data_IF_013500839987
#
_entry.id   IF_013500839987
#
_cell.length_a   1.000
_cell.length_b   1.000
_cell.length_c   1.000
_cell.angle_alpha   90.00
_cell.angle_beta   90.00
_cell.angle_gamma   90.00
#
_symmetry.space_group_name_H-M   'P 1'
#
loop_
_entity.id
_entity.type
_entity.pdbx_description
1 polymer ?
#
# COMPACT_ATOMS: atom_id res chain seq x y z
N UNK A 1 11.29 17.05 -15.36
CA UNK A 1 9.82 15.82 -15.30
C UNK A 1 10.27 14.99 -13.80
N UNK A 2 10.16 14.38 -13.03
CA UNK A 2 10.25 13.34 -12.33
C UNK A 2 9.33 12.37 -12.68
N UNK A 3 9.40 11.12 -13.51
CA UNK A 3 8.20 9.90 -13.41
C UNK A 3 8.32 9.47 -12.00
N UNK A 4 6.88 9.55 -11.70
CA UNK A 4 6.59 8.81 -10.62
C UNK A 4 6.17 7.15 -10.92
N UNK A 5 7.01 6.48 -10.39
CA UNK A 5 6.04 4.56 -11.07
C UNK A 5 6.14 3.93 -9.82
N UNK A 6 5.07 3.50 -9.76
CA UNK A 6 4.75 2.34 -8.49
C UNK A 6 4.34 0.85 -9.05
N UNK A 7 5.00 0.05 -8.98
CA UNK A 7 4.94 -1.27 -9.38
C UNK A 7 4.35 -2.29 -8.47
N UNK A 8 3.16 -3.00 -8.21
CA UNK A 8 2.48 -3.50 -7.62
C UNK A 8 2.44 -5.21 -8.13
N UNK A 9 3.04 -5.98 -6.92
CA UNK A 9 2.56 -7.45 -7.34
C UNK A 9 1.79 -7.94 -7.00
N UNK A 10 0.19 -8.85 -7.61
CA UNK A 10 -0.36 -9.44 -6.95
C UNK A 10 0.34 -11.04 -6.17
N UNK A 11 0.28 -11.32 -5.36
CA UNK A 11 0.67 -12.55 -4.75
C UNK A 11 -0.50 -13.29 -4.55
N UNK A 12 -1.51 -13.22 -3.89
CA UNK A 12 -2.64 -14.41 -3.21
C UNK A 12 -4.14 -13.48 -2.62
N UNK A 13 -4.89 -13.94 -2.74
CA UNK A 13 -6.02 -13.65 -2.37
C UNK A 13 -6.38 -12.11 -2.54
N UNK A 14 -6.87 -11.40 -1.79
CA UNK A 14 -6.47 -9.60 -1.40
C UNK A 14 -5.15 -8.96 -1.56
N UNK A 15 -3.97 -9.63 -1.49
CA UNK A 15 -2.70 -9.31 -1.27
C UNK A 15 -1.91 -9.09 -2.20
N UNK A 16 -1.42 -7.50 -1.64
CA UNK A 16 -0.04 -6.46 -2.92
C UNK A 16 0.73 -6.61 -2.52
N UNK A 17 2.22 -6.63 -3.13
CA UNK A 17 3.17 -5.82 -3.05
C UNK A 17 3.72 -4.78 -3.47
N UNK A 18 3.78 -3.75 -3.11
CA UNK A 18 4.38 -2.52 -3.94
C UNK A 18 5.74 -2.69 -3.34
N UNK A 19 6.77 -2.18 -4.03
CA UNK A 19 8.21 -1.98 -4.25
C UNK A 19 8.26 -0.48 -4.60
N UNK A 20 9.14 0.36 -2.95
CA UNK A 20 8.69 1.97 -3.45
C UNK A 20 10.44 2.30 -3.13
N UNK A 21 10.73 2.81 -3.47
CA UNK A 21 12.25 3.34 -2.91
C UNK A 21 13.02 2.27 -2.25
N UNK A 22 13.04 1.05 -2.35
CA UNK A 22 13.86 0.44 -2.01
C UNK A 22 13.19 -0.66 -0.67
N UNK A 23 11.81 0.09 -0.30
CA UNK A 23 10.94 -0.43 0.71
C UNK A 23 9.98 -1.83 -0.01
N UNK A 24 9.51 -2.43 0.59
CA UNK A 24 7.96 -3.05 0.23
C UNK A 24 6.83 -2.72 0.99
N UNK A 25 6.13 -2.45 0.60
CA UNK A 25 4.76 -2.04 1.13
C UNK A 25 3.74 -3.25 0.51
N UNK A 26 3.28 -3.78 1.85
CA UNK A 26 1.99 -4.95 1.97
C UNK A 26 0.74 -4.18 1.81
N UNK A 27 0.07 -4.62 1.00
CA UNK A 27 -1.66 -4.16 0.79
C UNK A 27 -2.22 -4.84 1.17
N UNK A 28 -3.15 -5.36 2.28
CA UNK A 28 -4.01 -6.65 2.23
C UNK A 28 -5.27 -6.10 2.35
N UNK A 29 -6.09 -6.77 2.96
CA UNK A 29 -7.47 -6.51 3.86
C UNK A 29 -7.80 -7.08 5.39
N UNK A 30 -8.72 -7.16 5.70
CA UNK A 30 -8.80 -7.78 6.96
C UNK A 30 -9.62 -9.31 6.60
N UNK A 31 -9.19 -10.18 7.46
CA UNK A 31 -9.93 -11.12 7.29
C UNK A 31 -11.51 -11.20 7.41
N UNK A 32 -12.22 -10.29 7.76
CA UNK A 32 -13.42 -10.46 7.66
C UNK A 32 -14.14 -9.75 6.35
N UNK A 33 -13.10 -8.81 5.88
CA UNK A 33 -13.28 -8.45 4.40
C UNK A 33 -12.80 -9.14 3.24
N UNK A 34 -12.49 -10.53 3.55
CA UNK A 34 -11.97 -11.68 2.74
C UNK A 34 -10.62 -11.75 2.57
N UNK A 35 -9.90 -10.59 3.03
CA UNK A 35 -7.79 -10.70 3.33
C UNK A 35 -7.48 -11.36 3.84
N UNK A 36 -6.12 -11.55 4.18
CA UNK A 36 -5.23 -12.89 5.45
C UNK A 36 -4.54 -11.96 5.88
N UNK A 37 -4.86 -10.89 6.60
CA UNK A 37 -4.45 -9.70 7.14
C UNK A 37 -2.66 -9.88 7.57
N UNK A 38 -2.10 -10.05 6.13
CA UNK A 38 -0.80 -9.80 5.98
C UNK A 38 -0.16 -8.48 5.38
N UNK A 39 -0.67 -7.26 5.50
CA UNK A 39 -0.82 -5.97 5.47
C UNK A 39 -1.25 -5.03 5.59
N UNK A 40 -1.31 -3.99 5.40
CA UNK A 40 -2.31 -2.79 5.76
C UNK A 40 -3.50 -2.55 4.80
N UNK A 41 -4.94 -2.36 5.13
CA UNK A 41 -5.98 -1.92 4.01
C UNK A 41 -5.49 -0.70 3.41
N UNK A 42 -5.72 -0.84 1.82
CA UNK A 42 -5.70 0.24 1.15
C UNK A 42 -5.92 1.49 1.12
N UNK A 43 -7.36 1.77 1.91
CA UNK A 43 -7.94 3.15 2.49
C UNK A 43 -7.13 3.57 3.48
N UNK A 44 -6.51 2.93 4.76
CA UNK A 44 -5.36 3.47 5.60
C UNK A 44 -4.16 4.19 5.18
N UNK A 45 -3.41 3.33 4.13
CA UNK A 45 -2.47 3.55 3.31
C UNK A 45 -2.65 4.84 2.19
N UNK A 46 -3.85 5.23 2.32
CA UNK A 46 -3.82 6.42 1.33
C UNK A 46 -4.33 7.44 2.13
N UNK A 47 -5.02 7.42 3.63
CA UNK A 47 -5.10 8.30 4.53
C UNK A 47 -3.49 8.61 5.20
N UNK A 48 -2.21 7.96 5.23
CA UNK A 48 -1.09 7.73 5.73
C UNK A 48 -0.84 8.64 4.26
N UNK A 49 -0.81 8.63 3.44
CA UNK A 49 -0.23 9.23 2.03
C UNK A 49 -0.91 11.38 2.14
N UNK A 50 -1.94 10.81 2.51
CA UNK A 50 -2.70 12.63 2.77
C UNK A 50 -1.81 13.03 3.66
N UNK A 51 -1.31 12.35 5.25
CA UNK A 51 -0.91 12.99 5.89
C UNK A 51 0.08 13.69 6.08
N UNK A 52 0.92 12.50 5.28
CA UNK A 52 2.39 12.84 5.10
C UNK A 52 2.68 14.15 3.76
N UNK A 53 1.34 14.11 2.86
CA UNK A 53 1.87 15.19 1.77
C UNK A 53 1.51 16.45 2.89
N UNK A 54 0.68 16.69 3.96
CA UNK A 54 0.24 17.70 4.38
C UNK A 54 1.17 18.25 5.61
N UNK A 55 1.68 17.02 6.30
CA UNK A 55 2.57 17.26 7.39
C UNK A 55 4.09 17.30 7.06
N UNK A 56 4.68 16.88 5.57
CA UNK A 56 5.78 16.90 5.56
C UNK A 56 6.13 18.22 4.22
N UNK A 57 5.15 18.76 3.86
CA UNK A 57 4.99 19.85 3.13
C UNK A 57 5.97 21.37 3.97
#
# INVERSE_FOLDING_TARGET
MASHNATSVFKSGMEFTTQLHGHDVSIDLFPKDGGNNMGHEPKALMLVSLAGCTGVD
#
